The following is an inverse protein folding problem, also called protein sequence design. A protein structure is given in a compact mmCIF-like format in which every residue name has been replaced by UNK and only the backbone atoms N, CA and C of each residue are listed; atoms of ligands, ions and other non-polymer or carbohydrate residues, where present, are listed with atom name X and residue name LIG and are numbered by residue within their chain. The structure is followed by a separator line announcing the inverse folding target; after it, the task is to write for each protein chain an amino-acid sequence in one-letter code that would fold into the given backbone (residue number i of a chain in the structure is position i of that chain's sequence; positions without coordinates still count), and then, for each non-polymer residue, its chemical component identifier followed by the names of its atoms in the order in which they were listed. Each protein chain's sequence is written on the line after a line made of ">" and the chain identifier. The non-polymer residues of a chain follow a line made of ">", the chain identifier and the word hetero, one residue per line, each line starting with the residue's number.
data_IF_608378519769
#
_entry.id   IF_608378519769
#
_cell.length_a   1.000
_cell.length_b   1.000
_cell.length_c   1.000
_cell.angle_alpha   90.00
_cell.angle_beta   90.00
_cell.angle_gamma   90.00
#
_symmetry.space_group_name_H-M   'P 1'
#
loop_
_entity.id
_entity.type
_entity.pdbx_description
1 polymer ?
#
# COMPACT_ATOMS: atom_id res chain seq x y z
N UNK A 1 75.14 3.23 -40.80
CA UNK A 1 73.62 3.22 -40.44
C UNK A 1 72.82 2.52 -40.23
N UNK A 2 72.92 1.93 -38.70
CA UNK A 2 71.64 0.59 -38.18
C UNK A 2 70.64 1.47 -37.83
N UNK A 3 69.53 1.44 -37.92
CA UNK A 3 68.16 1.66 -37.76
C UNK A 3 67.87 0.91 -36.24
N UNK A 4 67.35 1.50 -35.16
CA UNK A 4 67.27 0.95 -33.91
C UNK A 4 65.43 0.90 -34.45
N UNK A 5 65.06 -0.51 -33.24
CA UNK A 5 63.66 -0.56 -33.43
C UNK A 5 62.63 0.55 -32.14
N UNK A 6 61.82 0.96 -32.87
CA UNK A 6 60.42 1.76 -32.19
C UNK A 6 60.61 1.07 -30.93
N UNK A 7 60.55 1.94 -29.90
CA UNK A 7 60.19 1.68 -28.61
C UNK A 7 58.67 2.16 -28.10
N UNK A 8 58.03 1.24 -27.87
CA UNK A 8 56.19 1.94 -27.48
C UNK A 8 56.45 2.90 -26.74
N UNK A 9 55.61 4.31 -27.17
CA UNK A 9 55.28 5.31 -26.59
C UNK A 9 54.69 4.55 -24.94
N UNK A 10 54.46 5.42 -23.62
CA UNK A 10 54.21 4.88 -22.27
C UNK A 10 52.50 5.69 -22.79
N UNK A 11 51.96 4.59 -22.04
CA UNK A 11 50.83 5.30 -21.98
C UNK A 11 50.26 6.44 -21.46
N UNK A 12 49.40 6.98 -21.87
CA UNK A 12 48.94 8.34 -21.27
C UNK A 12 48.46 8.67 -20.19
N UNK A 13 48.86 9.81 -19.77
CA UNK A 13 48.72 9.56 -18.20
C UNK A 13 47.45 10.11 -18.20
N UNK A 14 46.57 9.58 -16.99
CA UNK A 14 45.07 9.97 -16.92
C UNK A 14 45.02 11.38 -16.70
N UNK A 15 44.02 12.01 -17.93
CA UNK A 15 43.50 13.37 -18.18
C UNK A 15 43.36 13.88 -16.11
N UNK A 16 44.05 15.23 -16.09
CA UNK A 16 43.89 15.73 -14.85
C UNK A 16 42.71 16.76 -14.81
N UNK A 17 41.55 16.52 -13.75
CA UNK A 17 40.34 17.64 -13.32
C UNK A 17 39.86 18.66 -14.22
N UNK A 18 41.24 19.06 -14.62
CA UNK A 18 40.76 20.38 -15.58
C UNK A 18 40.03 20.28 -17.03
N UNK A 19 40.36 18.84 -17.74
CA UNK A 19 39.95 18.30 -18.64
C UNK A 19 38.55 18.88 -19.47
N UNK A 20 38.30 19.31 -20.56
CA UNK A 20 36.91 19.92 -20.68
C UNK A 20 36.08 18.62 -21.05
N UNK A 21 37.03 17.29 -21.81
CA UNK A 21 36.45 16.39 -22.36
C UNK A 21 36.10 15.43 -21.65
N UNK A 22 36.79 15.52 -19.86
CA UNK A 22 36.19 14.91 -18.82
C UNK A 22 35.05 15.25 -18.30
N UNK A 23 34.65 16.88 -18.47
CA UNK A 23 32.88 17.26 -17.91
C UNK A 23 31.75 16.65 -18.59
N UNK A 24 32.54 17.15 -20.08
CA UNK A 24 31.05 16.55 -21.26
C UNK A 24 30.76 15.20 -20.57
N UNK A 25 32.05 14.36 -20.86
CA UNK A 25 31.34 12.71 -20.52
C UNK A 25 30.58 12.75 -19.35
N UNK A 26 31.20 13.47 -18.45
CA UNK A 26 30.28 13.45 -16.89
C UNK A 26 28.69 13.54 -17.53
N UNK A 27 28.71 14.80 -17.82
CA UNK A 27 27.45 15.47 -17.96
C UNK A 27 26.39 14.77 -19.05
N UNK A 28 27.33 13.93 -19.81
CA UNK A 28 26.46 12.78 -21.04
C UNK A 28 25.81 11.10 -20.12
N UNK A 29 26.77 11.12 -19.04
CA UNK A 29 26.42 10.23 -17.91
C UNK A 29 25.05 10.22 -17.22
N UNK A 30 25.37 11.48 -16.64
CA UNK A 30 24.12 12.05 -15.53
C UNK A 30 22.75 12.37 -16.57
N UNK A 31 23.05 12.92 -18.16
CA UNK A 31 21.64 12.44 -18.67
C UNK A 31 21.11 11.21 -19.00
N UNK A 32 22.00 10.33 -19.09
CA UNK A 32 21.78 8.70 -19.52
C UNK A 32 21.47 8.09 -18.18
N UNK A 33 21.97 8.43 -16.85
CA UNK A 33 21.21 7.97 -15.99
C UNK A 33 19.92 8.68 -15.53
N UNK A 34 19.54 9.80 -15.42
CA UNK A 34 18.29 10.66 -15.81
C UNK A 34 17.46 9.60 -16.73
N UNK A 35 17.74 9.46 -17.53
CA UNK A 35 16.76 8.73 -19.05
C UNK A 35 16.77 7.40 -18.37
N UNK A 36 17.21 7.15 -17.86
CA UNK A 36 17.31 5.34 -17.05
C UNK A 36 16.11 5.32 -16.03
N UNK A 37 16.22 6.45 -15.05
CA UNK A 37 15.52 6.29 -13.76
C UNK A 37 14.38 6.90 -14.56
N UNK A 38 13.80 7.85 -15.65
CA UNK A 38 12.52 7.94 -16.17
C UNK A 38 11.55 6.52 -17.04
N UNK A 39 11.97 5.43 -17.38
CA UNK A 39 11.60 4.67 -17.67
C UNK A 39 11.15 3.52 -17.40
N UNK A 40 11.09 3.35 -15.91
CA UNK A 40 10.56 1.98 -15.36
C UNK A 40 10.11 2.63 -13.76
N UNK A 41 9.05 2.28 -13.29
CA UNK A 41 8.71 2.24 -11.54
C UNK A 41 9.14 1.65 -10.73
N UNK A 42 9.94 0.15 -11.38
CA UNK A 42 10.56 -1.03 -10.49
C UNK A 42 11.76 -0.56 -9.99
N UNK A 43 12.61 -0.29 -9.04
CA UNK A 43 13.60 0.25 -8.81
C UNK A 43 14.43 -1.17 -8.72
N UNK A 44 14.12 -2.22 -9.01
CA UNK A 44 15.45 -3.45 -9.41
C UNK A 44 15.86 -3.27 -10.76
N UNK A 45 14.46 -2.79 -12.07
CA UNK A 45 14.74 -2.37 -13.12
C UNK A 45 15.70 -1.50 -13.67
N UNK A 46 15.52 -0.46 -12.67
CA UNK A 46 16.26 0.81 -13.23
C UNK A 46 17.70 0.90 -12.35
N UNK A 47 18.13 0.55 -11.14
CA UNK A 47 19.15 0.48 -10.80
C UNK A 47 20.22 -0.18 -11.31
N UNK A 48 19.82 -1.41 -11.66
CA UNK A 48 20.76 -1.96 -12.10
C UNK A 48 22.11 -1.50 -13.46
N UNK A 49 20.70 -1.12 -14.51
CA UNK A 49 21.58 -0.18 -15.57
C UNK A 49 22.20 0.99 -14.97
N UNK A 50 22.08 1.64 -14.37
CA UNK A 50 22.51 3.11 -13.29
C UNK A 50 23.73 2.48 -13.20
N UNK A 51 23.95 1.35 -11.68
CA UNK A 51 25.38 0.72 -11.95
C UNK A 51 26.54 0.93 -12.63
N UNK A 52 25.28 -0.22 -13.73
CA UNK A 52 26.51 -0.35 -14.92
C UNK A 52 26.78 0.78 -15.77
N UNK A 53 26.33 1.95 -16.43
CA UNK A 53 26.34 3.30 -16.68
C UNK A 53 27.69 3.86 -15.81
N UNK A 54 28.05 4.04 -14.77
CA UNK A 54 28.70 3.92 -13.85
C UNK A 54 29.59 3.19 -13.39
N UNK A 55 29.52 2.11 -13.90
CA UNK A 55 30.94 1.25 -13.73
C UNK A 55 32.00 1.78 -14.96
N UNK A 56 31.24 1.57 -16.45
CA UNK A 56 31.65 2.49 -17.57
C UNK A 56 32.33 3.55 -17.61
N UNK A 57 31.77 4.43 -17.08
CA UNK A 57 32.85 5.92 -16.66
C UNK A 57 33.60 5.73 -15.32
N UNK A 58 33.00 5.04 -14.29
CA UNK A 58 34.27 5.23 -13.22
C UNK A 58 35.24 4.22 -13.02
N UNK A 59 35.09 3.22 -13.82
CA UNK A 59 35.96 1.62 -13.95
C UNK A 59 35.82 1.72 -12.67
N UNK A 60 34.52 1.05 -12.09
CA UNK A 60 34.00 0.03 -11.25
C UNK A 60 34.41 -0.85 -11.70
N UNK A 61 35.16 -1.93 -10.60
CA UNK A 61 35.34 -3.55 -10.14
C UNK A 61 33.84 -3.37 -9.31
N UNK A 62 33.34 -2.59 -8.66
CA UNK A 62 31.95 -3.32 -7.76
C UNK A 62 31.51 -1.82 -7.63
N UNK A 63 30.41 -1.91 -7.95
CA UNK A 63 28.80 -1.23 -7.50
C UNK A 63 27.80 -1.96 -6.64
N UNK A 64 27.18 -1.41 -5.23
CA UNK A 64 26.37 -1.68 -4.60
C UNK A 64 25.73 -0.68 -4.40
N UNK A 65 24.00 -1.12 -4.25
CA UNK A 65 23.33 0.00 -4.32
C UNK A 65 22.66 -0.65 -2.65
N UNK A 66 22.82 -0.16 -1.27
CA UNK A 66 22.01 -0.30 -0.37
C UNK A 66 20.81 0.00 0.02
N UNK A 67 19.65 -1.15 0.96
CA UNK A 67 18.91 -0.29 1.20
C UNK A 67 18.46 -0.41 2.78
N UNK A 68 17.92 0.31 3.66
CA UNK A 68 17.69 0.44 5.29
C UNK A 68 16.09 -0.28 5.13
N UNK A 69 16.17 -0.65 6.01
CA UNK A 69 14.80 -1.63 6.59
C UNK A 69 15.21 -0.79 7.84
N UNK A 70 14.11 0.46 8.45
CA UNK A 70 14.31 1.57 9.33
C UNK A 70 13.07 0.53 10.76
N UNK A 71 12.50 -0.49 10.30
CA UNK A 71 11.70 -1.15 11.21
C UNK A 71 12.58 -2.04 12.25
N UNK A 72 13.84 -2.21 11.40
CA UNK A 72 15.04 -3.74 11.75
C UNK A 72 16.11 -3.21 11.78
N UNK A 73 16.64 -2.30 11.25
CA UNK A 73 18.22 -1.50 11.29
C UNK A 73 18.70 -2.66 10.50
N UNK A 74 18.49 -3.03 9.66
CA UNK A 74 18.96 -4.23 8.61
C UNK A 74 19.65 -3.79 7.45
N UNK A 75 20.37 -3.54 7.05
CA UNK A 75 20.46 -2.97 5.43
C UNK A 75 21.53 -4.03 4.48
N UNK A 76 20.72 -4.08 3.78
CA UNK A 76 20.52 -5.51 2.61
C UNK A 76 20.99 -4.55 1.12
N UNK A 77 21.77 -5.18 0.24
CA UNK A 77 22.32 -4.99 -1.07
C UNK A 77 21.04 -5.16 -1.96
N UNK A 78 20.43 -4.20 -2.40
CA UNK A 78 19.26 -4.39 -3.29
C UNK A 78 19.71 -4.39 -4.83
N UNK A 79 20.83 -3.69 -5.29
CA UNK A 79 21.29 -4.44 -6.44
C UNK A 79 22.72 -4.10 -6.29
N UNK A 80 23.46 -4.81 -7.30
CA UNK A 80 24.96 -5.33 -7.12
C UNK A 80 25.62 -4.86 -8.99
N UNK A 81 26.55 -4.71 -8.94
CA UNK A 81 27.27 -4.43 -10.09
C UNK A 81 28.86 -5.29 -9.81
N UNK A 82 29.29 -6.12 -10.61
CA UNK A 82 30.61 -7.09 -10.41
C UNK A 82 30.16 -7.96 -8.89
N UNK A 83 29.03 -8.27 -8.58
CA UNK A 83 28.59 -9.58 -7.53
C UNK A 83 28.03 -10.48 -8.08
N UNK A 84 27.95 -11.57 -7.24
CA UNK A 84 27.23 -12.46 -7.68
C UNK A 84 26.10 -12.67 -7.27
N UNK A 85 25.02 -13.61 -7.44
CA UNK A 85 23.67 -13.10 -6.38
C UNK A 85 24.09 -14.08 -5.16
N UNK A 86 24.51 -15.16 -5.01
CA UNK A 86 25.03 -15.38 -3.60
C UNK A 86 26.04 -14.64 -2.67
N UNK A 87 26.56 -13.90 -3.61
CA UNK A 87 27.99 -12.30 -2.44
C UNK A 87 26.66 -11.47 -2.34
N UNK A 88 25.86 -11.22 -2.92
CA UNK A 88 24.39 -9.55 -3.31
C UNK A 88 23.70 -10.37 -1.90
N UNK A 89 23.51 -11.74 -2.09
CA UNK A 89 22.63 -12.06 -0.35
C UNK A 89 22.96 -12.25 0.53
N UNK A 90 24.67 -12.11 0.49
CA UNK A 90 25.23 -12.30 1.92
C UNK A 90 25.67 -10.78 2.53
N UNK A 91 25.86 -10.04 1.44
CA UNK A 91 25.87 -8.93 2.09
C UNK A 91 24.84 -8.33 2.73
N UNK A 92 24.95 -8.67 4.12
CA UNK A 92 24.08 -7.73 5.03
C UNK A 92 25.05 -6.93 5.94
N UNK A 93 24.06 -6.24 6.74
CA UNK A 93 24.64 -4.80 7.59
C UNK A 93 23.95 -4.77 8.31
N UNK A 94 24.56 -3.94 9.31
CA UNK A 94 23.58 -2.98 10.44
C UNK A 94 24.21 -1.76 10.41
N UNK A 95 23.42 -0.72 10.91
CA UNK A 95 23.64 0.56 11.53
C UNK A 95 25.02 0.73 12.36
N UNK A 96 25.68 1.41 11.89
CA UNK A 96 27.26 1.97 12.55
C UNK A 96 28.28 0.46 12.17
N UNK A 97 27.63 -0.59 11.26
CA UNK A 97 28.71 -1.42 10.92
C UNK A 97 29.24 -1.22 9.76
N UNK A 98 30.58 -1.33 9.93
CA UNK A 98 31.69 -0.87 8.87
C UNK A 98 31.50 0.26 8.16
N UNK A 99 32.27 0.20 6.59
CA UNK A 99 31.98 1.98 5.93
C UNK A 99 30.25 2.17 5.59
N UNK A 100 29.99 0.88 5.03
CA UNK A 100 28.40 1.26 4.68
C UNK A 100 27.26 1.39 5.64
N UNK A 101 27.06 0.96 6.79
CA UNK A 101 26.71 1.32 8.14
C UNK A 101 26.88 2.76 8.74
N UNK A 102 28.56 2.82 8.66
CA UNK A 102 28.55 4.12 9.21
C UNK A 102 28.16 5.27 8.42
N UNK A 103 28.61 5.47 6.95
CA UNK A 103 27.86 6.11 6.00
C UNK A 103 26.43 6.41 6.24
N UNK A 104 25.36 5.55 6.25
CA UNK A 104 24.08 5.66 6.18
C UNK A 104 23.98 6.10 8.10
N UNK A 105 25.09 5.61 9.10
CA UNK A 105 24.38 6.42 10.21
C UNK A 105 24.57 7.68 10.21
N UNK A 106 25.82 8.21 9.88
CA UNK A 106 25.98 9.61 9.60
C UNK A 106 25.64 10.22 8.46
N UNK A 107 24.82 9.91 7.34
CA UNK A 107 24.44 10.15 6.48
C UNK A 107 25.05 11.39 5.63
N UNK A 108 26.64 11.36 5.70
CA UNK A 108 27.82 11.46 5.47
C UNK A 108 28.92 10.85 4.12
N UNK A 109 29.19 11.50 3.08
CA UNK A 109 30.22 10.39 2.42
C UNK A 109 31.17 9.59 3.26
N UNK A 110 31.78 8.70 3.06
CA UNK A 110 33.06 8.15 3.46
C UNK A 110 33.98 7.41 2.77
N UNK A 111 35.19 7.91 2.41
CA UNK A 111 35.73 7.49 1.30
C UNK A 111 37.36 6.69 2.14
N UNK A 112 37.40 5.57 1.50
CA UNK A 112 38.48 4.69 1.72
C UNK A 112 39.57 4.56 0.83
N UNK A 113 40.56 5.40 0.67
CA UNK A 113 41.33 5.51 -0.26
C UNK A 113 41.92 4.26 -0.87
N UNK A 114 42.71 3.37 0.07
CA UNK A 114 43.11 2.25 0.16
C UNK A 114 42.64 1.21 0.89
N UNK A 115 42.00 0.37 0.66
CA UNK A 115 41.06 -1.01 1.27
C UNK A 115 41.73 -1.66 1.97
N UNK A 116 43.28 -2.17 1.93
CA UNK A 116 43.72 -2.49 2.62
C UNK A 116 44.44 -1.94 3.76
N UNK A 117 44.33 -0.89 3.56
CA UNK A 117 45.02 -0.10 4.73
C UNK A 117 43.64 0.53 6.03
N UNK A 118 42.68 0.09 5.78
CA UNK A 118 41.38 0.63 6.35
C UNK A 118 40.78 -0.73 7.28
N UNK A 119 40.66 -0.54 8.36
CA UNK A 119 39.79 -1.49 9.80
C UNK A 119 38.37 -1.80 9.50
N UNK A 120 38.05 -0.44 8.72
CA UNK A 120 36.75 -0.45 8.76
C UNK A 120 36.03 -1.06 7.63
N UNK A 121 36.72 -1.65 6.70
CA UNK A 121 36.15 -2.28 5.33
C UNK A 121 35.70 -3.94 5.92
N UNK A 122 34.55 -4.63 6.00
CA UNK A 122 33.72 -5.55 6.39
C UNK A 122 33.35 -6.54 4.83
N UNK A 123 34.61 -7.51 4.98
CA UNK A 123 34.01 -8.22 3.78
C UNK A 123 33.07 -9.23 3.65
N UNK A 124 31.59 -9.10 3.83
CA UNK A 124 30.54 -9.65 4.14
C UNK A 124 30.33 -9.97 2.96
N UNK A 125 30.54 -10.13 1.86
CA UNK A 125 30.52 -10.76 0.33
C UNK A 125 31.74 -11.46 0.53
N UNK A 126 32.16 -12.48 1.06
CA UNK A 126 33.26 -13.12 1.43
C UNK A 126 33.81 -13.27 -0.22
N UNK A 127 34.78 -12.28 -0.71
CA UNK A 127 35.33 -12.27 -2.42
C UNK A 127 36.42 -12.76 -2.44
N UNK A 128 37.33 -12.74 -1.70
CA UNK A 128 38.49 -13.11 -1.60
C UNK A 128 39.55 -12.39 -1.42
N UNK A 129 40.69 -12.73 -1.79
CA UNK A 129 42.23 -12.00 -1.95
C UNK A 129 41.89 -11.21 -3.38
N UNK A 130 41.93 -10.04 -3.71
CA UNK A 130 42.00 -9.34 -4.72
C UNK A 130 43.18 -8.39 -4.75
N UNK A 131 43.59 -7.46 -5.74
CA UNK A 131 43.84 -6.18 -5.84
C UNK A 131 43.74 -5.11 -5.44
N UNK A 132 44.27 -4.50 -5.08
CA UNK A 132 43.97 -2.85 -4.24
C UNK A 132 42.88 -2.21 -4.69
N UNK A 133 42.22 -1.82 -3.95
CA UNK A 133 41.05 -1.09 -4.08
C UNK A 133 40.37 0.47 -3.32
N UNK A 134 40.54 1.44 -4.16
CA UNK A 134 39.52 2.37 -3.27
C UNK A 134 37.81 2.06 -3.27
N UNK A 135 37.33 2.57 -1.92
CA UNK A 135 35.96 2.46 -1.68
C UNK A 135 35.49 3.62 -1.12
N UNK A 136 34.07 3.95 -1.77
CA UNK A 136 33.43 4.89 -1.25
C UNK A 136 32.18 4.85 -1.20
N UNK A 137 31.45 5.47 -0.31
CA UNK A 137 30.26 5.28 -0.05
C UNK A 137 29.77 6.50 0.14
N UNK A 138 28.39 6.79 -0.46
CA UNK A 138 27.52 7.94 -0.36
C UNK A 138 26.39 7.45 0.10
N UNK A 139 25.32 8.37 1.08
CA UNK A 139 24.17 8.07 1.32
C UNK A 139 23.02 8.40 0.24
N UNK A 140 21.83 8.00 0.70
CA UNK A 140 20.48 7.88 -0.50
C UNK A 140 20.07 8.54 0.47
N UNK A 141 19.67 10.22 0.74
CA UNK A 141 19.00 10.92 1.58
C UNK A 141 17.78 10.92 0.79
N UNK A 142 16.54 10.69 1.61
CA UNK A 142 15.15 11.24 1.22
C UNK A 142 14.54 12.03 2.26
N UNK A 143 14.61 13.09 2.40
CA UNK A 143 14.20 14.42 3.03
C UNK A 143 14.91 14.30 3.79
N UNK A 144 14.73 14.46 5.65
CA UNK A 144 15.55 14.11 6.53
C UNK A 144 16.66 13.05 6.98
N UNK A 145 15.71 11.95 6.36
CA UNK A 145 16.44 10.50 6.25
C UNK A 145 17.15 10.39 5.74
N UNK A 146 18.61 8.78 5.70
CA UNK A 146 18.89 8.22 4.87
C UNK A 146 17.96 6.98 4.12
N UNK A 147 17.30 6.64 3.33
CA UNK A 147 17.22 5.40 2.60
C UNK A 147 17.90 4.72 2.70
N UNK A 148 19.34 4.84 2.66
CA UNK A 148 20.31 3.21 1.71
C UNK A 148 21.60 4.15 1.81
N UNK A 149 22.21 2.99 1.14
CA UNK A 149 23.55 3.86 0.55
C UNK A 149 24.32 3.16 -1.01
N UNK A 150 25.05 4.13 -1.90
CA UNK A 150 25.15 3.82 -2.53
C UNK A 150 26.82 3.67 -2.48
N UNK A 151 27.30 2.40 -3.11
CA UNK A 151 29.21 2.39 -2.73
C UNK A 151 29.52 2.13 -4.36
N UNK A 152 30.99 2.50 -4.30
CA UNK A 152 31.62 2.35 -5.08
C UNK A 152 32.71 1.92 -5.23
N UNK A 153 33.64 0.58 -5.75
CA UNK A 153 34.80 0.17 -5.41
C UNK A 153 35.62 0.13 -7.02
N UNK A 154 37.09 1.19 -6.86
CA UNK A 154 37.62 1.41 -8.22
C UNK A 154 38.72 1.11 -8.09
N UNK A 155 39.42 0.26 -9.01
CA UNK A 155 41.15 0.32 -8.46
C UNK A 155 41.70 1.27 -7.77
N UNK A 156 42.76 0.64 -6.90
CA UNK A 156 43.63 2.24 -6.38
C UNK A 156 44.33 2.69 -7.52
N UNK A 157 44.72 3.54 -7.16
CA UNK A 157 45.39 4.34 -8.26
C UNK A 157 45.92 5.73 -7.42
N UNK A 158 47.14 5.79 -7.02
CA UNK A 158 47.28 6.71 -6.28
C UNK A 158 47.61 8.38 -6.74
N UNK A 159 47.18 8.62 -7.80
CA UNK A 159 46.83 10.41 -8.36
C UNK A 159 45.60 10.44 -8.37
N UNK A 160 44.58 9.41 -8.14
CA UNK A 160 43.14 10.24 -8.42
C UNK A 160 42.66 10.55 -7.59
N UNK A 161 41.89 11.67 -7.96
CA UNK A 161 41.04 12.39 -7.07
C UNK A 161 39.34 11.83 -6.77
N UNK A 162 39.77 11.30 -5.59
CA UNK A 162 38.64 10.38 -5.27
C UNK A 162 37.14 11.41 -4.71
N UNK A 163 37.75 12.65 -4.42
CA UNK A 163 36.83 13.87 -4.09
C UNK A 163 35.66 14.29 -5.61
N UNK A 164 36.07 14.45 -6.59
CA UNK A 164 35.45 14.01 -7.98
C UNK A 164 34.44 13.04 -8.22
N UNK A 165 34.84 11.75 -7.53
CA UNK A 165 33.97 10.75 -8.20
C UNK A 165 32.81 10.37 -6.66
N UNK A 166 32.95 11.32 -5.60
CA UNK A 166 32.01 11.32 -4.37
C UNK A 166 31.12 12.25 -4.72
N UNK A 167 31.80 13.49 -5.58
CA UNK A 167 30.78 14.89 -6.41
C UNK A 167 29.91 13.98 -7.20
N UNK A 168 30.19 13.37 -7.82
CA UNK A 168 29.39 12.14 -9.52
C UNK A 168 28.29 11.23 -8.53
N UNK A 169 29.10 10.71 -7.98
CA UNK A 169 28.66 9.63 -7.16
C UNK A 169 27.01 10.34 -6.29
N UNK A 170 27.29 11.38 -5.11
CA UNK A 170 26.59 11.93 -4.79
C UNK A 170 25.34 12.45 -5.28
N UNK A 171 25.78 13.20 -6.87
CA UNK A 171 24.63 13.63 -7.55
C UNK A 171 23.86 12.60 -7.87
N UNK A 172 24.31 11.57 -8.63
CA UNK A 172 23.45 9.88 -8.82
C UNK A 172 22.86 9.80 -7.68
N UNK A 173 23.18 9.63 -6.28
CA UNK A 173 22.36 8.73 -5.20
C UNK A 173 21.45 9.81 -5.15
N UNK A 174 21.40 11.32 -5.31
CA UNK A 174 19.72 12.52 -4.99
C UNK A 174 19.29 12.07 -5.83
N UNK A 175 19.75 11.75 -7.28
CA UNK A 175 18.74 11.37 -8.07
C UNK A 175 18.19 9.97 -7.63
N UNK A 176 18.69 9.32 -7.62
CA UNK A 176 18.34 7.72 -7.25
C UNK A 176 16.91 8.13 -5.80
N UNK A 177 17.41 8.46 -5.52
CA UNK A 177 16.79 9.14 -3.94
C UNK A 177 15.76 9.92 -4.26
N UNK A 178 15.27 10.64 -4.92
CA UNK A 178 14.26 11.44 -5.37
C UNK A 178 13.58 10.42 -6.48
N UNK A 179 14.19 9.55 -7.27
CA UNK A 179 13.13 8.54 -7.87
C UNK A 179 12.12 7.53 -6.70
N UNK A 180 13.12 7.28 -5.46
CA UNK A 180 12.61 6.41 -4.68
C UNK A 180 11.20 6.97 -3.89
N UNK A 181 11.74 8.38 -3.89
CA UNK A 181 10.57 9.06 -2.65
C UNK A 181 9.36 9.42 -3.72
N UNK A 182 9.52 9.85 -5.12
CA UNK A 182 8.39 10.10 -6.22
C UNK A 182 7.49 8.22 -6.00
N UNK A 183 7.63 6.98 -6.07
CA UNK A 183 7.63 5.83 -6.01
C UNK A 183 7.01 5.65 -4.88
N UNK A 184 7.14 5.99 -3.32
CA UNK A 184 6.98 5.31 -1.98
C UNK A 184 5.75 6.16 -2.34
N UNK A 185 5.54 7.49 -2.55
CA UNK A 185 4.19 8.05 -2.30
C UNK A 185 3.44 8.03 -3.23
N UNK A 186 3.53 7.16 -4.40
CA UNK A 186 2.50 6.69 -5.21
C UNK A 186 1.78 5.40 -4.91
N UNK A 187 2.71 4.48 -4.44
CA UNK A 187 2.57 3.47 -3.71
C UNK A 187 1.48 3.66 -2.85
N UNK A 188 1.91 4.48 -1.55
CA UNK A 188 1.21 4.87 -0.35
C UNK A 188 0.09 5.40 -0.85
N UNK A 189 -0.37 6.21 -1.74
CA UNK A 189 -1.46 6.62 -2.50
C UNK A 189 -2.16 5.77 -2.85
N UNK A 190 -1.90 4.75 -3.45
CA UNK A 190 -2.30 3.62 -3.84
C UNK A 190 -3.00 2.56 -3.16
N UNK A 191 -2.15 1.96 -1.87
CA UNK A 191 -2.45 1.53 -0.99
C UNK A 191 -4.29 2.22 -0.08
N UNK A 192 -3.93 3.32 0.24
CA UNK A 192 -4.96 4.18 0.92
C UNK A 192 -5.96 4.09 -0.34
N UNK A 193 -6.09 4.15 -1.21
CA UNK A 193 -7.38 4.30 -2.04
C UNK A 193 -7.58 2.68 -1.90
N UNK A 194 -7.25 2.02 -2.40
CA UNK A 194 -7.57 0.23 -1.82
C UNK A 194 -8.26 0.14 -0.90
N UNK A 195 -7.59 0.91 0.26
CA UNK A 195 -8.22 0.25 1.97
C UNK A 195 -10.11 1.31 1.39
N UNK A 196 -9.55 2.56 1.17
CA UNK A 196 -10.70 3.28 1.26
C UNK A 196 -11.45 2.81 0.48
N UNK A 197 -11.71 2.15 -0.77
CA UNK A 197 -12.60 1.28 -1.51
C UNK A 197 -13.20 0.45 -1.07
N UNK A 198 -12.26 -0.37 -0.41
CA UNK A 198 -12.68 -1.89 0.49
C UNK A 198 -13.52 -1.20 1.19
N UNK A 199 -13.70 -0.53 2.20
CA UNK A 199 -14.53 0.22 3.16
C UNK A 199 -15.81 0.82 3.25
N UNK A 200 -15.58 1.25 1.43
CA UNK A 200 -16.53 1.64 1.27
C UNK A 200 -17.80 0.82 0.38
N UNK A 201 -16.96 -0.76 0.03
CA UNK A 201 -17.30 -1.64 -0.44
C UNK A 201 -18.21 -2.72 0.82
N UNK A 202 -17.52 -2.50 2.06
CA UNK A 202 -18.33 -3.13 2.63
C UNK A 202 -19.06 -2.42 3.82
N UNK A 203 -19.00 -0.82 3.55
CA UNK A 203 -20.53 -0.08 4.12
C UNK A 203 -21.84 -0.17 3.04
N UNK A 204 -21.20 -0.34 1.82
CA UNK A 204 -22.36 -0.82 0.75
C UNK A 204 -23.23 -2.28 1.33
N UNK A 205 -22.29 -3.27 1.26
CA UNK A 205 -22.82 -4.52 1.90
C UNK A 205 -23.87 -5.14 2.93
N UNK A 206 -23.29 -3.76 3.95
CA UNK A 206 -23.96 -3.52 5.48
C UNK A 206 -25.18 -2.99 5.31
N UNK A 207 -25.66 -2.56 4.07
CA UNK A 207 -26.80 -2.02 3.97
C UNK A 207 -28.18 -3.57 4.25
N UNK A 208 -28.85 -2.97 5.06
CA UNK A 208 -29.76 -3.86 5.81
C UNK A 208 -30.63 -4.82 4.48
N UNK A 209 -30.61 -5.94 5.01
CA UNK A 209 -31.61 -6.82 4.20
C UNK A 209 -32.17 -7.66 4.65
N UNK A 210 -33.35 -7.26 4.53
CA UNK A 210 -34.21 -8.93 5.42
C UNK A 210 -34.07 -10.03 4.58
N UNK A 211 -33.90 -10.94 5.39
CA UNK A 211 -33.47 -12.67 5.21
C UNK A 211 -34.47 -12.93 4.39
N UNK A 212 -36.09 -12.41 4.36
CA UNK A 212 -37.32 -12.67 4.09
C UNK A 212 -37.70 -12.30 2.07
N UNK A 213 -36.31 -11.34 1.99
CA UNK A 213 -37.29 -10.62 0.63
C UNK A 213 -35.94 -10.85 -0.35
N UNK A 214 -36.20 -11.22 -1.70
CA UNK A 214 -35.26 -11.56 -2.47
C UNK A 214 -34.99 -9.90 -3.43
N UNK A 215 -34.39 -9.13 -3.53
CA UNK A 215 -34.09 -8.60 -4.48
C UNK A 215 -32.88 -7.50 -4.30
N UNK A 216 -32.13 -6.86 -5.32
CA UNK A 216 -31.11 -6.22 -5.20
C UNK A 216 -30.65 -5.13 -6.31
N UNK A 217 -32.32 -4.44 -6.43
CA UNK A 217 -32.32 -3.28 -7.45
C UNK A 217 -32.34 -1.97 -6.35
N UNK A 218 -31.94 -1.08 -7.36
CA UNK A 218 -31.94 0.02 -6.51
C UNK A 218 -33.31 0.19 -6.06
N UNK A 219 -34.39 0.18 -6.63
CA UNK A 219 -35.71 0.79 -5.57
C UNK A 219 -35.65 -0.07 -4.60
N UNK A 220 -35.14 -1.58 -4.65
CA UNK A 220 -35.45 -2.51 -3.41
C UNK A 220 -34.50 -1.86 -2.30
N UNK A 221 -33.84 -1.36 -2.65
CA UNK A 221 -32.78 -0.65 -1.57
C UNK A 221 -33.48 0.58 -0.64
N UNK A 222 -34.36 1.64 -1.59
CA UNK A 222 -35.03 2.26 -0.70
C UNK A 222 -36.32 1.26 -0.26
N UNK A 223 -36.37 0.18 -0.53
CA UNK A 223 -37.53 -0.35 0.69
C UNK A 223 -36.89 -0.68 2.02
N UNK A 224 -35.32 -1.22 1.32
CA UNK A 224 -35.39 -1.95 2.99
C UNK A 224 -34.59 -0.84 3.59
N UNK A 225 -34.07 0.56 2.94
CA UNK A 225 -34.02 1.66 3.57
C UNK A 225 -35.46 2.21 4.98
N UNK A 226 -36.82 1.88 4.49
CA UNK A 226 -37.76 2.38 4.96
C UNK A 226 -38.03 1.17 5.96
N UNK A 227 -37.59 -0.06 5.88
CA UNK A 227 -38.39 -1.08 6.97
C UNK A 227 -37.10 -1.19 7.99
N UNK A 228 -35.86 -0.43 7.66
CA UNK A 228 -34.88 -0.40 8.56
C UNK A 228 -35.50 0.74 9.62
N UNK A 229 -36.13 1.80 8.89
CA UNK A 229 -36.32 2.94 9.30
C UNK A 229 -37.32 2.60 10.82
N UNK A 230 -38.47 1.87 9.74
CA UNK A 230 -40.23 2.04 10.38
C UNK A 230 -39.71 0.33 11.83
N UNK A 231 -38.44 -0.32 11.56
CA UNK A 231 -38.53 -1.61 12.36
C UNK A 231 -37.81 -1.32 14.17
N UNK A 232 -36.88 0.11 14.03
CA UNK A 232 -36.78 0.68 15.65
C UNK A 232 -37.92 1.87 15.43
N UNK A 233 -38.65 1.93 15.11
CA UNK A 233 -39.24 2.87 15.80
C UNK A 233 -41.13 2.62 16.30
N UNK A 234 -42.20 3.13 17.29
CA UNK A 234 -43.41 2.69 17.77
C UNK A 234 -44.16 3.81 16.92
N UNK A 235 -43.97 3.33 15.86
CA UNK A 235 -45.18 4.20 14.60
C UNK A 235 -45.72 3.15 13.90
N UNK A 236 -47.47 3.41 13.49
CA UNK A 236 -47.80 2.94 12.57
C UNK A 236 -47.60 3.08 11.33
N UNK A 237 -47.41 2.21 10.32
CA UNK A 237 -46.71 2.15 8.75
C UNK A 237 -48.14 1.74 8.12
N UNK A 238 -48.22 2.20 6.95
CA UNK A 238 -48.78 2.01 5.32
C UNK A 238 -47.50 1.22 4.48
N UNK A 239 -48.21 0.25 3.93
CA UNK A 239 -47.91 -0.45 3.02
C UNK A 239 -48.70 -0.59 2.18
N UNK A 240 -47.93 0.32 0.89
CA UNK A 240 -48.77 0.53 -0.73
C UNK A 240 -48.01 -0.79 -1.63
N UNK A 241 -48.59 -1.20 -2.39
CA UNK A 241 -48.25 -2.24 -3.62
C UNK A 241 -49.31 -2.86 -4.45
N UNK A 242 -49.18 -3.31 -5.15
CA UNK A 242 -49.91 -4.45 -6.07
C UNK A 242 -50.87 -5.58 -5.64
N UNK A 243 -51.66 -6.22 -5.62
CA UNK A 243 -51.71 -7.30 -5.26
C UNK A 243 -50.18 -8.54 -5.87
N UNK A 244 -49.81 -9.21 -4.81
CA UNK A 244 -49.09 -10.10 -5.01
C UNK A 244 -47.51 -9.68 -5.14
N UNK A 245 -47.46 -8.20 -4.36
CA UNK A 245 -46.24 -7.91 -4.71
C UNK A 245 -45.52 -8.18 -3.24
N UNK A 246 -45.81 -9.04 -2.37
CA UNK A 246 -45.28 -9.32 -1.31
C UNK A 246 -45.16 -8.43 -0.48
N UNK A 247 -46.45 -7.25 -0.10
CA UNK A 247 -46.60 -6.35 1.30
C UNK A 247 -46.47 -7.51 2.90
N UNK A 248 -46.93 -8.45 2.71
CA UNK A 248 -46.83 -9.40 3.63
C UNK A 248 -45.23 -9.64 4.13
N UNK A 249 -44.23 -9.93 3.41
CA UNK A 249 -42.83 -10.15 3.33
C UNK A 249 -42.27 -8.86 3.83
N UNK A 250 -42.94 -7.78 3.98
CA UNK A 250 -42.28 -6.24 4.17
C UNK A 250 -42.64 -6.15 5.79
N UNK A 251 -44.13 -6.88 5.70
CA UNK A 251 -44.76 -6.38 7.39
C UNK A 251 -43.82 -7.36 8.15
N UNK A 252 -43.79 -8.94 7.77
CA UNK A 252 -42.51 -9.27 8.76
C UNK A 252 -41.46 -9.11 8.61
N UNK A 253 -40.54 -8.43 8.09
CA UNK A 253 -39.38 -7.83 7.97
C UNK A 253 -39.22 -6.46 8.88
N UNK A 254 -40.82 -5.97 8.85
CA UNK A 254 -40.53 -4.90 9.90
C UNK A 254 -40.79 -5.60 11.28
N UNK A 255 -41.23 -6.48 11.81
CA UNK A 255 -42.18 -7.59 13.20
C UNK A 255 -40.47 -7.76 13.22
N UNK A 256 -40.06 -8.42 12.70
CA UNK A 256 -38.65 -9.64 13.46
C UNK A 256 -37.50 -8.77 12.99
N UNK A 257 -37.19 -7.24 12.31
CA UNK A 257 -35.98 -6.61 12.86
C UNK A 257 -36.36 -5.19 13.49
N UNK A 258 -37.36 -5.31 14.29
CA UNK A 258 -37.81 -4.53 15.78
C UNK A 258 -37.39 -5.27 16.64
N UNK A 259 -37.43 -4.12 17.80
CA UNK A 259 -37.75 -4.51 19.36
C UNK A 259 -38.44 -5.61 19.77
N UNK A 260 -39.78 -5.95 18.45
CA UNK A 260 -41.09 -6.53 18.92
C UNK A 260 -40.56 -8.10 18.36
N UNK A 261 -39.47 -8.34 18.27
CA UNK A 261 -39.30 -9.98 17.30
C UNK A 261 -39.63 -11.12 18.20
N UNK A 262 -39.89 -11.01 18.99
CA UNK A 262 -40.06 -12.38 20.33
C UNK A 262 -41.44 -12.03 20.66
N UNK A 263 -42.29 -10.91 19.91
CA UNK A 263 -43.31 -11.06 20.59
C UNK A 263 -44.59 -11.10 19.93
N UNK A 264 -45.83 -11.09 20.15
CA UNK A 264 -46.43 -12.13 19.10
C UNK A 264 -46.49 -11.17 17.54
N UNK A 265 -47.16 -11.47 16.45
CA UNK A 265 -47.21 -10.90 15.21
C UNK A 265 -48.39 -11.49 14.31
N UNK A 266 -49.68 -10.89 14.75
CA UNK A 266 -50.64 -11.01 14.27
C UNK A 266 -51.21 -10.51 13.31
N UNK A 267 -51.34 -11.30 12.13
CA UNK A 267 -52.19 -11.14 10.64
C UNK A 267 -53.54 -11.47 10.61
N UNK A 268 -54.48 -10.28 10.32
CA UNK A 268 -55.79 -10.48 9.87
C UNK A 268 -56.06 -9.68 8.80
N UNK A 269 -56.75 -10.21 7.45
CA UNK A 269 -57.26 -9.62 6.18
C UNK A 269 -58.84 -8.76 6.75
N UNK A 270 -58.14 -8.13 6.77
CA UNK A 270 -59.55 -7.26 6.74
C UNK A 270 -61.03 -7.16 6.08
N UNK A 271 -60.58 -7.61 4.29
CA UNK A 271 -61.43 -8.04 3.63
C UNK A 271 -62.23 -8.95 3.68
N UNK A 272 -62.43 -9.78 4.35
CA UNK A 272 -63.17 -10.72 4.78
C UNK A 272 -63.81 -10.37 6.10
N UNK A 273 -63.51 -9.64 6.52
CA UNK A 273 -64.66 -9.31 8.42
C UNK A 273 -66.00 -8.70 7.54
N UNK A 274 -66.65 -9.01 8.37
CA UNK A 274 -68.27 -8.17 7.64
C UNK A 274 -68.07 -7.05 8.91
N UNK A 275 -68.91 -6.17 8.65
CA UNK A 275 -68.74 -4.65 9.17
C UNK A 275 -69.80 -4.68 10.52
N UNK A 276 -70.60 -5.70 10.71
CA UNK A 276 -71.44 -6.34 11.69
C UNK A 276 -70.37 -6.52 12.93
N UNK A 277 -69.54 -7.26 12.33
CA UNK A 277 -68.30 -7.87 13.59
C UNK A 277 -66.96 -7.40 13.33
N UNK A 278 -66.29 -6.41 12.43
CA UNK A 278 -65.06 -5.52 12.79
C UNK A 278 -65.17 -5.03 13.92
N UNK A 279 -65.67 -4.96 14.91
CA UNK A 279 -65.41 -4.06 16.34
C UNK A 279 -65.19 -5.50 17.04
N UNK A 280 -66.25 -6.04 17.29
CA UNK A 280 -66.27 -7.71 18.13
C UNK A 280 -65.20 -7.83 18.26
N UNK A 281 -64.01 -8.23 16.60
CA UNK A 281 -62.99 -8.94 16.18
C UNK A 281 -61.82 -7.84 16.91
N UNK A 282 -61.60 -7.01 16.42
CA UNK A 282 -60.53 -5.99 16.42
C UNK A 282 -60.45 -5.65 18.20
N UNK A 283 -61.34 -5.69 18.72
CA UNK A 283 -62.07 -4.67 20.40
C UNK A 283 -62.28 -5.98 21.16
N UNK A 284 -62.55 -6.93 20.85
CA UNK A 284 -63.34 -7.94 21.81
C UNK A 284 -64.76 -7.39 22.18
N UNK A 285 -65.30 -8.31 23.18
CA UNK A 285 -66.56 -8.12 24.15
C UNK A 285 -66.47 -8.78 24.98
N UNK A 286 -67.18 -8.18 26.13
CA UNK A 286 -67.82 -8.18 27.62
C UNK A 286 -69.06 -9.25 27.25
N UNK A 287 -69.17 -10.51 27.81
CA UNK A 287 -70.50 -11.07 28.22
C UNK A 287 -71.89 -9.60 28.53
N UNK A 288 -73.05 -9.72 27.78
CA UNK A 288 -73.79 -9.06 27.92
C UNK A 288 -73.63 -7.24 27.46
N UNK A 289 -72.27 -6.82 26.90
CA UNK A 289 -72.13 -5.71 26.27
C UNK A 289 -73.20 -5.12 24.94
N UNK A 290 -73.76 -6.11 24.55
CA UNK A 290 -74.96 -6.01 23.61
C UNK A 290 -75.79 -7.18 23.45
N UNK A 291 -77.25 -7.31 22.39
CA UNK A 291 -77.94 -7.60 22.86
C UNK A 291 -77.32 -8.98 21.59
N UNK A 292 -77.19 -10.11 22.07
CA UNK A 292 -76.36 -11.51 21.69
C UNK A 292 -75.26 -11.57 21.84
N UNK A 293 -74.24 -10.72 22.97
CA UNK A 293 -73.33 -11.23 23.40
C UNK A 293 -73.47 -12.05 24.40
N UNK A 294 -73.51 -13.39 24.40
CA UNK A 294 -73.89 -14.32 25.30
C UNK A 294 -72.48 -15.17 25.67
N UNK A 295 -71.23 -14.85 25.21
CA UNK A 295 -70.02 -14.97 25.80
C UNK A 295 -68.69 -13.84 25.60
N UNK A 296 -67.88 -14.10 26.22
CA UNK A 296 -66.88 -13.11 26.73
C UNK A 296 -65.56 -13.34 24.90
N UNK A 297 -65.11 -12.14 24.28
CA UNK A 297 -63.92 -12.54 23.59
C UNK A 297 -63.38 -11.63 23.54
N UNK A 298 -62.01 -11.82 23.57
CA UNK A 298 -60.78 -11.27 23.12
C UNK A 298 -60.17 -10.68 22.08
N UNK A 299 -59.99 -9.51 21.99
CA UNK A 299 -60.11 -8.74 20.43
C UNK A 299 -58.62 -9.10 19.67
N UNK A 300 -58.23 -8.72 18.76
CA UNK A 300 -56.74 -8.78 18.36
C UNK A 300 -55.90 -8.10 18.83
N UNK A 301 -56.08 -6.54 19.30
CA UNK A 301 -55.54 -6.20 19.53
C UNK A 301 -54.84 -5.94 20.85
N UNK A 302 -55.94 -6.87 22.11
CA UNK A 302 -55.15 -7.24 22.62
C UNK A 302 -54.00 -8.53 22.94
N UNK A 303 -54.62 -9.04 21.90
CA UNK A 303 -53.67 -10.36 21.52
C UNK A 303 -52.48 -10.07 20.93
N UNK A 304 -52.43 -9.18 20.11
CA UNK A 304 -51.68 -8.43 19.74
C UNK A 304 -50.76 -7.59 21.15
N UNK A 305 -51.27 -7.45 22.07
CA UNK A 305 -50.44 -6.89 22.49
C UNK A 305 -49.03 -6.54 23.42
N UNK A 306 -48.06 -5.18 23.15
CA UNK A 306 -46.68 -5.73 23.20
C UNK A 306 -46.09 -6.03 22.05
N UNK A 307 -46.85 -6.42 21.00
CA UNK A 307 -46.43 -6.85 20.03
C UNK A 307 -46.79 -5.97 18.24
N UNK A 308 -47.00 -6.60 17.57
CA UNK A 308 -47.34 -5.93 16.02
C UNK A 308 -49.00 -6.82 15.64
N UNK A 309 -49.74 -5.65 15.63
CA UNK A 309 -50.45 -6.09 14.43
C UNK A 309 -50.67 -5.60 13.05
N UNK A 310 -50.73 -6.67 12.29
CA UNK A 310 -50.93 -6.45 10.06
C UNK A 310 -52.08 -6.76 9.57
N UNK A 311 -53.06 -5.56 9.36
CA UNK A 311 -54.31 -5.44 8.66
C UNK A 311 -53.78 -5.46 7.24
N UNK A 312 -54.36 -6.54 6.81
CA UNK A 312 -54.17 -7.00 5.39
C UNK A 312 -55.50 -6.62 4.15
#
# INVERSE_FOLDING_TARGET
>A
MKTQPNQPLPPESAPSSSDPSRRVDELALLYRISRILDQSLDMREVVSPVLEALAENLNLQHGTLTLLNRKTGNIIIESAHGLSAQQTRRGRYQLGEGVTGRGIQSGEPIIVPRKSESDLIVDKTQRGKRDDTSFICVPIKVGQDVAGALSAETPYEEKRDLKEDVRLLTIVSSMIAQAVQLRRAAQEETEKLEKENQRLRDELRDRFRPSNILGNSHEMQIVYDQIAQVSKSNTSALILGETGTGKELVAHAIHYNSDRAGKPFIKDHCAALPESLIESELFGHRKGAFTGADDHRVGLFEVANGGTIFLD
#
